data_IF_438285640682
#
_entry.id   IF_438285640682
#
_cell.length_a   1.000
_cell.length_b   1.000
_cell.length_c   1.000
_cell.angle_alpha   90.00
_cell.angle_beta   90.00
_cell.angle_gamma   90.00
#
_symmetry.space_group_name_H-M   'P 1'
#
loop_
_entity.id
_entity.type
_entity.pdbx_description
1 polymer ?
#
# COMPACT_ATOMS: atom_id res chain seq x y z
N UNK A 1 8.34 -8.81 -0.98
CA UNK A 1 7.43 -7.63 0.35
C UNK A 1 8.98 -6.48 -0.15
N UNK A 2 8.49 -5.25 -0.02
CA UNK A 2 9.42 -3.93 -0.33
C UNK A 2 9.05 -3.20 0.59
N UNK A 3 9.72 -2.52 1.35
CA UNK A 3 9.91 -1.45 2.71
C UNK A 3 10.03 -0.13 1.47
N UNK A 4 9.73 1.30 1.70
CA UNK A 4 10.29 2.16 1.76
C UNK A 4 10.35 3.14 2.92
N UNK A 5 11.04 4.22 3.21
CA UNK A 5 10.36 5.04 3.74
C UNK A 5 10.25 6.48 2.72
N UNK A 6 9.19 6.79 3.24
CA UNK A 6 8.42 8.24 2.44
C UNK A 6 8.08 9.18 3.53
N UNK A 7 8.41 10.15 3.85
CA UNK A 7 8.35 10.92 4.17
C UNK A 7 8.58 10.88 6.12
N UNK A 8 7.76 11.11 6.70
CA UNK A 8 7.26 10.06 7.82
C UNK A 8 7.22 8.78 8.75
N UNK A 9 6.46 8.58 7.34
CA UNK A 9 6.28 6.73 7.42
C UNK A 9 6.74 6.02 6.98
N UNK A 10 6.87 4.83 7.66
CA UNK A 10 7.58 3.58 6.68
C UNK A 10 6.36 3.02 5.74
N UNK A 11 6.54 2.42 4.80
CA UNK A 11 5.30 1.80 3.54
C UNK A 11 6.02 0.71 3.32
N UNK A 12 5.59 -0.43 3.59
CA UNK A 12 5.32 -1.61 3.58
C UNK A 12 5.06 -2.94 2.66
N UNK A 13 4.88 -2.94 1.82
CA UNK A 13 4.68 -3.53 0.45
C UNK A 13 4.61 -5.19 0.35
N UNK A 14 3.43 -5.72 0.38
CA UNK A 14 3.42 -7.68 0.05
C UNK A 14 2.58 -7.69 -1.31
N UNK A 15 3.59 -8.48 -1.97
CA UNK A 15 2.01 -9.09 -3.08
C UNK A 15 1.76 -10.21 -2.12
N UNK A 16 0.29 -10.43 -2.98
CA UNK A 16 0.03 -11.80 -2.33
C UNK A 16 -0.55 -12.10 -3.50
N UNK A 17 -0.19 -13.42 -3.55
CA UNK A 17 -0.59 -14.55 -4.68
C UNK A 17 -2.15 -15.26 -4.50
N UNK A 18 -2.96 -14.75 -5.07
CA UNK A 18 -4.73 -14.88 -5.26
C UNK A 18 -5.23 -16.82 -5.66
N UNK A 19 -4.18 -16.98 -6.32
CA UNK A 19 -4.31 -18.20 -6.71
C UNK A 19 -4.54 -18.38 -8.55
N UNK A 20 -4.56 -19.01 -9.20
CA UNK A 20 -4.77 -18.35 -10.87
C UNK A 20 -5.67 -19.56 -11.30
N UNK A 21 -6.68 -18.63 -11.71
CA UNK A 21 -8.00 -19.29 -12.50
C UNK A 21 -7.24 -20.09 -14.09
N UNK A 22 -8.14 -19.75 -14.93
CA UNK A 22 -7.57 -20.68 -16.09
C UNK A 22 -6.79 -19.62 -16.66
N UNK A 23 -6.22 -18.46 -16.88
CA UNK A 23 -5.60 -17.15 -17.36
C UNK A 23 -3.88 -17.42 -16.90
N UNK A 24 -3.90 -17.95 -15.83
CA UNK A 24 -2.06 -17.90 -14.71
C UNK A 24 -2.55 -17.36 -13.45
N UNK A 25 -1.21 -17.33 -13.27
CA UNK A 25 -1.01 -16.17 -11.54
C UNK A 25 -1.51 -15.66 -11.53
N UNK A 26 -2.19 -14.78 -10.40
CA UNK A 26 -2.87 -13.45 -10.38
C UNK A 26 -2.28 -13.38 -9.07
N UNK A 27 -1.94 -11.63 -8.65
CA UNK A 27 -1.62 -10.91 -7.39
C UNK A 27 -2.22 -10.12 -7.43
N UNK A 28 -2.66 -9.79 -5.96
CA UNK A 28 -3.26 -8.61 -5.39
C UNK A 28 -1.93 -7.93 -4.57
N UNK A 29 -2.19 -6.54 -3.45
CA UNK A 29 -1.47 -6.50 -3.09
C UNK A 29 -1.59 -6.37 -1.62
N UNK A 30 -0.69 -5.86 -0.39
CA UNK A 30 -1.03 -5.73 0.98
C UNK A 30 -0.19 -5.20 1.58
N UNK A 31 -1.02 -3.91 2.04
CA UNK A 31 0.64 -2.53 2.39
C UNK A 31 -0.05 -2.24 3.70
N UNK A 32 1.04 -1.99 4.66
CA UNK A 32 1.55 -1.57 5.84
C UNK A 32 1.95 0.18 5.61
N UNK A 33 1.32 0.82 6.36
CA UNK A 33 1.85 2.20 7.21
C UNK A 33 2.25 2.28 8.20
N UNK A 34 3.54 2.15 8.64
CA UNK A 34 4.33 2.89 10.03
C UNK A 34 4.38 4.63 9.91
N UNK A 35 3.33 5.58 10.39
CA UNK A 35 4.42 6.53 11.07
C UNK A 35 5.10 6.67 12.11
N UNK A 36 6.34 7.77 11.77
CA UNK A 36 7.19 7.73 12.65
C UNK A 36 6.40 8.63 14.18
N UNK A 37 6.49 8.20 15.38
CA UNK A 37 5.87 8.19 16.25
C UNK A 37 4.25 8.03 16.85
N UNK A 38 3.57 7.29 15.54
CA UNK A 38 2.18 6.83 15.70
C UNK A 38 2.98 5.17 16.13
N UNK A 39 2.28 4.66 17.23
CA UNK A 39 1.80 3.26 17.88
C UNK A 39 1.03 2.48 16.89
N UNK A 40 0.46 3.08 15.95
CA UNK A 40 -0.69 2.30 15.48
C UNK A 40 -0.06 2.17 13.62
N UNK A 41 0.04 0.88 13.27
CA UNK A 41 -0.22 0.50 11.85
C UNK A 41 -1.48 0.63 11.32
N UNK A 42 -1.39 1.31 10.14
CA UNK A 42 -2.35 1.37 8.68
C UNK A 42 -2.45 0.29 8.07
N UNK A 43 -3.29 -0.18 8.05
CA UNK A 43 -3.33 -1.07 7.36
C UNK A 43 -4.27 -1.59 6.05
N UNK A 44 -3.90 -1.29 4.14
CA UNK A 44 -4.55 -1.84 3.45
C UNK A 44 -4.08 -2.51 2.21
N UNK A 45 -5.28 -2.87 1.51
CA UNK A 45 -5.38 -3.73 0.45
C UNK A 45 -5.87 -3.48 -0.63
N UNK A 46 -4.91 -4.23 -1.68
CA UNK A 46 -5.36 -4.03 -3.33
C UNK A 46 -7.17 -3.99 -3.18
N UNK A 47 -8.38 -2.87 -3.83
CA UNK A 47 -9.30 -3.38 -4.34
C UNK A 47 -9.88 -4.22 -4.82
N UNK A 48 -11.36 -4.67 -4.50
CA UNK A 48 -12.14 -5.81 -5.08
C UNK A 48 -11.53 -6.02 -7.01
N UNK A 49 -11.33 -7.08 -7.27
CA UNK A 49 -11.04 -7.16 -8.68
C UNK A 49 -9.94 -6.70 -9.44
N UNK A 50 -9.14 -6.04 -8.80
CA UNK A 50 -7.72 -5.65 -9.00
C UNK A 50 -6.75 -6.75 -9.25
N UNK A 51 -6.15 -7.03 -9.82
CA UNK A 51 -4.79 -7.69 -10.11
C UNK A 51 -4.01 -7.67 -11.08
N UNK A 52 -3.18 -8.33 -10.54
CA UNK A 52 -1.76 -7.67 -10.97
C UNK A 52 -1.21 -9.34 -12.04
N UNK A 53 -0.28 -9.03 -13.27
CA UNK A 53 0.49 -9.94 -13.96
C UNK A 53 1.28 -10.65 -13.07
N UNK A 54 2.16 -9.86 -12.48
CA UNK A 54 3.45 -10.33 -11.54
C UNK A 54 3.43 -9.52 -9.98
N UNK A 55 4.45 -10.49 -8.54
CA UNK A 55 4.56 -9.67 -8.38
C UNK A 55 5.06 -8.50 -7.89
N UNK A 56 6.13 -8.09 -8.79
CA UNK A 56 6.74 -6.84 -8.89
C UNK A 56 5.64 -5.53 -9.12
N UNK A 57 4.88 -5.96 -10.32
CA UNK A 57 3.85 -4.48 -10.15
C UNK A 57 3.04 -4.71 -9.43
N UNK A 58 2.21 -5.86 -8.56
CA UNK A 58 1.67 -5.53 -7.27
C UNK A 58 2.01 -5.05 -6.44
N UNK A 59 4.01 -5.26 -6.01
CA UNK A 59 4.14 -4.31 -5.02
C UNK A 59 4.88 -3.32 -5.33
N UNK A 60 5.04 -2.57 -6.69
CA UNK A 60 5.35 -1.29 -6.78
C UNK A 60 3.50 -0.24 -7.46
N UNK A 61 2.71 -1.12 -7.34
CA UNK A 61 1.25 -0.30 -7.40
C UNK A 61 0.81 -0.03 -5.04
N UNK A 62 1.13 -0.87 -4.76
CA UNK A 62 1.01 -1.01 -3.60
C UNK A 62 2.02 0.40 -2.50
N UNK A 63 3.34 0.33 -3.47
CA UNK A 63 4.12 1.60 -2.46
C UNK A 63 3.35 2.98 -3.08
N UNK A 64 2.88 3.13 -4.77
CA UNK A 64 2.57 4.42 -4.92
C UNK A 64 0.98 4.36 -4.51
N UNK A 65 -0.01 3.70 -4.11
CA UNK A 65 -1.34 3.72 -3.27
C UNK A 65 -0.52 3.90 -1.56
N UNK A 66 0.17 3.43 -1.36
CA UNK A 66 0.20 3.91 0.34
C UNK A 66 1.08 5.53 0.05
N UNK A 67 1.82 5.78 -0.68
CA UNK A 67 2.25 6.81 -0.92
C UNK A 67 0.88 8.02 -1.22
N UNK A 68 -0.19 7.68 -1.77
CA UNK A 68 -1.17 8.53 -1.53
C UNK A 68 -1.89 8.92 -0.43
N UNK A 69 -1.95 7.52 0.43
CA UNK A 69 -2.68 7.66 1.98
C UNK A 69 -1.90 8.38 2.34
N UNK A 70 -0.36 8.58 2.89
CA UNK A 70 0.43 9.58 3.13
C UNK A 70 -0.13 11.05 3.17
N UNK A 71 0.16 11.00 1.66
CA UNK A 71 -0.04 12.33 1.39
C UNK A 71 -1.88 12.74 1.81
N UNK A 72 -2.56 11.84 1.67
CA UNK A 72 -4.00 12.49 1.99
C UNK A 72 -3.89 12.89 3.36
N UNK A 73 -3.34 11.86 4.05
CA UNK A 73 -3.42 12.40 5.98
C UNK A 73 -2.71 13.53 6.09
N UNK A 74 -1.64 13.62 5.38
CA UNK A 74 -1.35 14.75 5.84
C UNK A 74 -1.64 16.06 5.25
N UNK A 75 -2.73 16.14 3.73
CA UNK A 75 -3.33 16.92 3.51
C UNK A 75 -4.61 17.32 4.61
N UNK A 76 -5.18 16.40 5.14
CA UNK A 76 -6.27 16.44 6.32
C UNK A 76 -6.03 17.22 7.35
N UNK A 77 -4.56 16.69 8.14
CA UNK A 77 -3.78 17.22 9.51
C UNK A 77 -3.42 18.72 8.50
N UNK A 78 -3.60 19.75 7.75
CA UNK A 78 -3.61 20.66 7.27
C UNK A 78 -4.90 21.86 7.35
N UNK A 79 -5.99 21.23 7.78
CA UNK A 79 -7.65 21.69 7.59
C UNK A 79 -7.76 22.02 8.82
N UNK A 80 -7.09 21.16 10.05
CA UNK A 80 -7.75 21.37 11.63
C UNK A 80 -6.95 22.68 12.01
N UNK A 81 -5.90 23.68 11.48
CA UNK A 81 -4.89 24.75 12.30
C UNK A 81 -5.55 25.66 11.63
N UNK A 82 -6.74 26.26 10.89
CA UNK A 82 -7.24 27.41 10.23
C UNK A 82 -8.39 28.61 11.31
#
# INVERSE_FOLDING_TARGET
>A
MKTIIYRDAAITAYAVEVGGGKTGFQYRYHGEIERSGESTTEEFDSPEGIYFENSAMATEQCIDDGRKRVDASAANVRTDDA
#
